data_IF_242040072233
#
_entry.id   IF_242040072233
#
_cell.length_a   1.000
_cell.length_b   1.000
_cell.length_c   1.000
_cell.angle_alpha   90.00
_cell.angle_beta   90.00
_cell.angle_gamma   90.00
#
_symmetry.space_group_name_H-M   'P 1'
#
loop_
_entity.id
_entity.type
_entity.pdbx_description
1 polymer ?
#
# COMPACT_ATOMS: atom_id res chain seq x y z
N UNK A 1 -28.07 18.75 -1.80
CA UNK A 1 -27.93 17.64 -0.98
C UNK A 1 -26.22 18.05 -0.23
N UNK A 2 -26.46 18.15 1.22
CA UNK A 2 -25.41 18.62 1.90
C UNK A 2 -24.07 17.74 1.73
N UNK A 3 -22.96 18.34 1.46
CA UNK A 3 -21.66 17.82 2.17
C UNK A 3 -21.68 17.79 3.26
N UNK A 4 -21.18 16.86 4.14
CA UNK A 4 -21.24 16.55 4.99
C UNK A 4 -19.70 16.94 5.89
N UNK A 5 -20.31 18.06 6.34
CA UNK A 5 -19.13 19.10 7.23
C UNK A 5 -18.37 17.79 8.26
N UNK A 6 -17.53 17.43 7.78
CA UNK A 6 -16.25 16.66 8.71
C UNK A 6 -15.76 17.68 10.31
N UNK A 7 -15.81 17.44 11.04
CA UNK A 7 -16.07 17.72 11.68
C UNK A 7 -14.54 18.83 11.84
N UNK A 8 -14.03 19.87 12.47
CA UNK A 8 -12.71 20.37 12.78
C UNK A 8 -11.99 19.52 13.40
N UNK A 9 -11.91 18.53 14.19
CA UNK A 9 -11.78 17.42 15.23
C UNK A 9 -10.94 16.47 14.31
N UNK A 10 -12.00 16.11 13.40
CA UNK A 10 -11.85 15.04 12.85
C UNK A 10 -10.77 15.44 11.60
N UNK A 11 -10.19 16.57 10.95
CA UNK A 11 -9.71 17.10 10.12
C UNK A 11 -8.07 17.57 10.68
N UNK A 12 -8.13 17.89 12.20
CA UNK A 12 -7.14 17.82 12.99
C UNK A 12 -6.18 16.58 13.24
N UNK A 13 -6.96 15.45 12.99
CA UNK A 13 -6.36 13.97 13.26
C UNK A 13 -6.40 13.18 11.83
N UNK A 14 -6.48 13.57 11.07
CA UNK A 14 -5.65 13.32 9.82
C UNK A 14 -4.21 14.09 9.68
N UNK A 15 -4.41 15.35 9.75
CA UNK A 15 -3.19 16.46 9.58
C UNK A 15 -2.60 16.17 10.78
N UNK A 16 -2.63 15.91 11.96
CA UNK A 16 -1.60 14.99 12.93
C UNK A 16 -1.15 13.75 12.75
N UNK A 17 -1.76 12.54 11.74
CA UNK A 17 -1.87 11.18 11.43
C UNK A 17 -0.63 11.88 10.41
N UNK A 18 -1.11 12.07 8.98
CA UNK A 18 0.02 12.36 8.01
C UNK A 18 1.39 13.27 8.53
N UNK A 19 1.25 14.25 9.82
CA UNK A 19 2.71 14.86 10.27
C UNK A 19 3.33 13.76 10.88
N UNK A 20 2.51 12.46 11.47
CA UNK A 20 3.52 11.63 12.18
C UNK A 20 4.15 10.62 11.32
N UNK A 21 3.57 9.83 10.25
CA UNK A 21 3.73 9.46 8.99
C UNK A 21 4.57 9.92 8.21
N UNK A 22 4.76 11.04 8.28
CA UNK A 22 6.09 12.35 7.39
C UNK A 22 7.24 12.27 8.46
N UNK A 23 7.19 12.38 9.45
CA UNK A 23 8.02 12.48 10.86
C UNK A 23 8.77 11.00 10.67
N UNK A 24 8.15 10.16 10.65
CA UNK A 24 8.46 8.22 10.53
C UNK A 24 9.30 7.85 9.39
N UNK A 25 8.71 8.27 7.84
CA UNK A 25 8.86 8.73 6.62
C UNK A 25 10.19 9.01 6.13
N UNK A 26 10.92 10.45 6.74
CA UNK A 26 11.90 11.32 6.88
C UNK A 26 12.88 11.10 7.83
N UNK A 27 12.67 10.17 8.71
CA UNK A 27 13.93 9.62 9.80
C UNK A 27 14.21 8.33 9.24
N UNK A 28 13.85 8.03 8.11
CA UNK A 28 14.14 6.40 7.48
C UNK A 28 14.31 5.11 8.26
N UNK A 29 13.88 5.34 9.55
CA UNK A 29 14.10 4.14 10.27
C UNK A 29 12.57 3.65 10.49
N UNK A 30 11.82 2.76 9.71
CA UNK A 30 10.88 2.08 9.99
C UNK A 30 10.17 1.48 11.40
N UNK A 31 11.75 1.12 11.53
CA UNK A 31 12.15 0.26 13.08
C UNK A 31 12.59 1.47 14.38
N UNK A 32 11.83 1.86 15.27
CA UNK A 32 11.31 2.47 16.38
C UNK A 32 12.59 1.60 17.45
N UNK A 33 13.45 2.44 18.32
CA UNK A 33 14.19 1.86 19.38
C UNK A 33 13.49 0.75 19.83
N UNK A 34 11.77 1.27 19.90
CA UNK A 34 10.88 0.24 20.88
C UNK A 34 11.02 -0.87 20.05
N UNK A 35 10.57 -0.97 18.77
CA UNK A 35 10.67 -1.95 18.29
C UNK A 35 11.86 -3.01 18.23
N UNK A 36 12.94 -2.41 18.19
CA UNK A 36 14.06 -2.91 18.27
C UNK A 36 14.48 -3.80 19.80
N UNK A 37 13.66 -3.44 20.70
CA UNK A 37 13.76 -3.96 21.95
C UNK A 37 12.48 -4.50 22.53
N UNK A 38 11.65 -4.03 22.07
CA UNK A 38 10.40 -4.51 22.29
C UNK A 38 9.90 -6.33 21.74
N UNK A 39 10.43 -5.85 20.09
CA UNK A 39 10.33 -7.47 19.35
C UNK A 39 11.07 -8.56 19.97
N UNK A 40 12.52 -8.54 20.51
CA UNK A 40 12.78 -9.86 20.87
C UNK A 40 12.48 -9.92 22.39
N UNK A 41 12.16 -8.90 23.04
CA UNK A 41 11.31 -9.14 24.26
C UNK A 41 9.83 -9.79 24.17
N UNK A 42 9.16 -9.10 23.25
CA UNK A 42 7.65 -10.04 22.75
C UNK A 42 7.68 -11.07 22.85
N UNK A 43 8.80 -11.33 21.73
CA UNK A 43 9.24 -13.30 21.14
C UNK A 43 9.46 -13.90 22.09
N UNK A 44 10.29 -13.47 22.88
CA UNK A 44 10.76 -14.30 24.13
C UNK A 44 9.51 -14.26 24.70
N UNK A 45 8.85 -13.60 25.92
CA UNK A 45 7.70 -14.00 26.52
C UNK A 45 6.52 -14.47 25.54
N UNK A 46 6.39 -14.95 24.78
CA UNK A 46 5.83 -15.30 23.66
C UNK A 46 6.13 -16.82 23.56
N UNK A 47 7.11 -16.69 23.32
CA UNK A 47 7.90 -18.11 23.23
C UNK A 47 7.77 -19.12 24.37
N UNK A 48 8.12 -18.22 25.73
CA UNK A 48 8.57 -18.93 26.93
C UNK A 48 6.96 -18.90 27.56
N UNK A 49 6.30 -18.10 27.47
CA UNK A 49 5.29 -18.21 28.27
C UNK A 49 3.79 -18.88 28.06
N UNK A 50 3.83 -18.74 26.45
CA UNK A 50 3.03 -19.21 25.74
C UNK A 50 2.64 -20.62 25.16
N UNK A 51 4.19 -20.84 25.07
CA UNK A 51 4.63 -22.06 24.21
C UNK A 51 4.07 -21.94 22.28
N UNK A 52 3.94 -21.16 21.57
CA UNK A 52 3.43 -20.87 20.40
C UNK A 52 4.26 -19.78 19.48
N UNK A 53 4.33 -20.25 18.60
CA UNK A 53 5.25 -19.44 17.33
C UNK A 53 5.01 -18.13 17.34
N UNK A 54 5.76 -16.97 17.64
CA UNK A 54 5.31 -15.62 17.48
C UNK A 54 4.63 -15.40 16.75
N UNK A 55 5.22 -16.19 15.11
CA UNK A 55 4.36 -15.75 13.86
C UNK A 55 2.51 -15.91 14.12
N UNK A 56 2.42 -16.79 14.48
CA UNK A 56 1.09 -17.10 14.66
C UNK A 56 0.22 -16.19 15.98
N UNK A 57 1.60 -15.77 16.96
CA UNK A 57 0.11 -14.96 18.14
C UNK A 57 0.07 -13.40 17.11
N UNK A 58 1.91 -13.06 16.53
CA UNK A 58 1.14 -11.76 15.51
C UNK A 58 0.54 -11.97 14.82
N UNK A 59 -0.06 -13.07 13.59
CA UNK A 59 -1.08 -13.23 12.70
C UNK A 59 -2.51 -13.20 13.64
N UNK A 60 -2.70 -14.07 14.92
CA UNK A 60 -3.58 -13.53 15.79
C UNK A 60 -4.71 -12.17 16.42
N UNK A 61 -3.36 -11.77 17.07
CA UNK A 61 -2.96 -10.02 17.59
C UNK A 61 -3.55 -9.14 16.56
N UNK A 62 -3.02 -9.35 14.54
CA UNK A 62 -3.26 -8.92 13.59
C UNK A 62 -5.20 -9.22 13.69
N UNK A 63 -5.57 -10.49 13.47
CA UNK A 63 -6.73 -10.87 13.65
C UNK A 63 -7.70 -10.33 14.35
N UNK A 64 -7.47 -10.08 15.64
CA UNK A 64 -8.34 -9.91 16.64
C UNK A 64 -8.17 -8.05 16.42
N UNK A 65 -7.19 -7.57 16.05
CA UNK A 65 -7.23 -6.10 15.67
C UNK A 65 -8.19 -5.85 14.62
N UNK A 66 -8.45 -6.76 13.52
CA UNK A 66 -8.77 -6.55 12.66
C UNK A 66 -10.63 -7.66 12.49
N UNK A 67 -10.68 -7.54 13.69
CA UNK A 67 -12.24 -8.46 13.95
C UNK A 67 -13.11 -7.83 14.68
N UNK A 68 -12.80 -6.37 15.45
CA UNK A 68 -13.26 -6.21 16.83
C UNK A 68 -13.22 -4.26 16.42
N UNK A 69 -13.08 -3.75 15.72
CA UNK A 69 -13.11 -2.65 15.79
C UNK A 69 -13.35 -2.16 14.56
N UNK A 70 -14.69 -0.96 14.72
CA UNK A 70 -15.53 0.04 13.45
C UNK A 70 -13.95 0.15 12.48
N UNK A 71 -12.79 0.31 12.85
CA UNK A 71 -11.25 0.62 11.97
C UNK A 71 -11.41 -0.92 10.74
N UNK A 72 -11.75 -1.85 12.01
CA UNK A 72 -11.30 -3.05 11.28
C UNK A 72 -12.32 -3.62 9.75
N UNK A 73 -13.76 -2.64 9.93
CA UNK A 73 -14.82 -2.83 9.08
C UNK A 73 -14.58 -2.17 8.05
N UNK A 74 -13.96 -0.90 8.15
CA UNK A 74 -13.36 0.20 6.71
C UNK A 74 -12.53 0.10 6.46
N UNK A 75 -11.33 -0.78 7.42
CA UNK A 75 -10.09 -1.61 6.32
C UNK A 75 -10.58 -2.36 5.47
N UNK A 76 -11.61 -3.47 5.92
CA UNK A 76 -12.27 -4.43 4.98
C UNK A 76 -13.29 -4.39 4.26
N UNK A 77 -13.86 -3.07 4.23
CA UNK A 77 -14.12 -2.47 2.84
C UNK A 77 -13.19 -2.14 1.92
N UNK A 78 -12.53 -1.07 1.97
CA UNK A 78 -11.28 -0.78 1.41
C UNK A 78 -10.35 -1.58 0.80
N UNK A 79 -10.39 -3.04 1.52
CA UNK A 79 -9.13 -4.13 1.48
C UNK A 79 -8.70 -4.12 -0.29
N UNK A 80 -9.43 -4.22 -1.53
CA UNK A 80 -9.03 -4.48 -2.66
C UNK A 80 -8.09 -2.73 -2.93
N UNK A 81 -9.16 -2.26 -2.55
CA UNK A 81 -8.41 -0.58 -2.98
C UNK A 81 -6.61 -0.25 -2.24
N UNK A 82 -6.77 -0.26 -1.11
CA UNK A 82 -5.75 -0.89 -0.45
C UNK A 82 -4.51 -1.94 -1.09
N UNK A 83 -4.99 -2.83 -1.17
CA UNK A 83 -3.81 -4.08 -1.92
C UNK A 83 -4.14 -3.44 -3.39
N UNK A 84 -4.78 -3.06 -4.25
CA UNK A 84 -3.82 -2.44 -5.97
C UNK A 84 -3.24 -0.97 -5.31
N UNK A 85 -3.48 -0.48 -4.12
CA UNK A 85 -2.01 0.72 -4.07
C UNK A 85 -1.32 0.35 -3.96
N UNK A 86 -1.08 -0.66 -2.69
CA UNK A 86 0.15 -1.31 -2.48
C UNK A 86 0.80 -1.68 -3.95
N UNK A 87 -0.07 -2.09 -4.36
CA UNK A 87 1.36 -3.11 -5.77
C UNK A 87 1.42 -2.01 -6.90
N UNK A 88 0.91 -0.79 -6.82
CA UNK A 88 1.12 0.78 -7.69
C UNK A 88 2.32 1.40 -7.17
N UNK A 89 2.19 1.93 -5.96
CA UNK A 89 3.26 1.83 -4.95
C UNK A 89 4.92 1.55 -5.59
N UNK A 90 4.75 -0.10 -4.75
CA UNK A 90 5.69 -1.19 -5.20
C UNK A 90 5.88 -1.17 -6.61
N UNK A 91 5.58 -0.51 -7.62
CA UNK A 91 5.77 -0.48 -9.15
C UNK A 91 6.57 0.88 -9.55
N UNK A 92 6.28 1.99 -8.59
CA UNK A 92 6.37 3.26 -8.54
C UNK A 92 7.78 3.43 -7.79
N UNK A 93 8.10 3.01 -6.52
CA UNK A 93 9.17 2.62 -5.76
C UNK A 93 10.28 2.30 -6.76
N UNK A 94 10.12 0.81 -7.67
CA UNK A 94 10.79 0.36 -8.26
C UNK A 94 11.33 1.39 -9.78
N UNK A 95 10.82 2.02 -10.09
CA UNK A 95 11.10 3.30 -10.86
C UNK A 95 11.54 3.74 -10.01
N UNK A 96 11.66 4.30 -8.98
CA UNK A 96 11.99 5.65 -8.29
C UNK A 96 13.78 4.98 -7.69
N UNK A 97 13.76 3.90 -7.80
CA UNK A 97 15.08 3.01 -7.51
C UNK A 97 15.94 2.98 -9.03
N UNK A 98 15.57 2.39 -9.92
CA UNK A 98 16.03 3.00 -11.18
C UNK A 98 16.46 4.12 -11.33
N UNK A 99 15.45 5.15 -10.92
CA UNK A 99 15.92 6.72 -11.48
C UNK A 99 17.48 7.03 -10.73
N UNK A 100 17.51 6.64 -9.37
CA UNK A 100 18.18 6.97 -8.20
C UNK A 100 19.91 6.20 -8.29
N UNK A 101 20.04 5.38 -9.57
CA UNK A 101 20.85 4.68 -9.43
C UNK A 101 22.19 5.32 -10.24
N UNK A 102 23.54 5.17 -9.17
CA UNK A 102 24.59 5.95 -9.81
C UNK A 102 25.10 5.27 -11.36
N UNK A 103 25.41 6.17 -11.74
CA UNK A 103 25.65 6.12 -13.53
C UNK A 103 24.43 6.27 -14.23
N UNK A 104 23.45 6.99 -14.56
CA UNK A 104 22.30 6.92 -15.82
C UNK A 104 22.31 8.47 -16.21
N UNK A 105 22.53 8.14 -17.28
CA UNK A 105 22.34 9.40 -18.50
C UNK A 105 20.92 9.19 -18.45
N UNK A 106 20.93 10.91 -19.46
CA UNK A 106 19.42 11.25 -19.38
C UNK A 106 18.49 10.36 -20.41
N UNK A 107 19.42 9.65 -21.63
CA UNK A 107 18.85 8.83 -22.05
C UNK A 107 18.35 7.67 -21.32
N UNK A 108 18.85 7.13 -20.67
CA UNK A 108 18.36 5.79 -19.70
C UNK A 108 16.76 6.39 -18.73
N UNK A 109 17.51 7.44 -17.86
CA UNK A 109 16.03 7.67 -17.34
C UNK A 109 14.75 7.97 -17.91
N UNK A 110 15.00 8.72 -19.54
CA UNK A 110 14.29 8.52 -20.26
C UNK A 110 13.22 7.15 -20.75
N UNK A 111 14.14 6.27 -20.91
CA UNK A 111 13.81 5.19 -21.33
C UNK A 111 13.02 4.29 -20.42
N UNK A 112 13.84 5.04 -19.38
CA UNK A 112 12.81 4.26 -17.75
C UNK A 112 11.82 4.58 -17.34
N UNK A 113 11.24 5.83 -17.95
CA UNK A 113 10.14 6.82 -17.75
C UNK A 113 9.09 6.01 -18.36
N UNK A 114 9.52 6.50 -19.71
CA UNK A 114 8.80 5.52 -21.17
C UNK A 114 8.45 4.56 -21.17
N UNK A 115 9.09 3.23 -20.82
CA UNK A 115 8.78 1.95 -20.46
C UNK A 115 7.98 1.87 -18.92
N UNK A 116 7.56 2.70 -18.31
CA UNK A 116 6.80 2.35 -17.17
C UNK A 116 5.09 3.21 -17.57
N UNK A 117 5.41 4.26 -18.23
CA UNK A 117 4.30 5.03 -18.92
C UNK A 117 3.32 3.66 -19.90
N UNK A 118 4.08 3.36 -20.65
CA UNK A 118 3.64 2.11 -21.71
C UNK A 118 3.32 0.51 -21.17
N UNK A 119 3.57 0.44 -19.65
CA UNK A 119 3.15 -0.40 -18.36
C UNK A 119 2.21 -0.52 -17.94
N UNK A 120 2.13 0.76 -17.64
CA UNK A 120 0.22 1.48 -17.14
C UNK A 120 -0.47 1.42 -17.93
N UNK A 121 -0.80 1.59 -19.68
CA UNK A 121 -1.33 0.87 -20.25
C UNK A 121 -1.75 -0.45 -20.87
N UNK A 122 -0.40 -1.44 -20.69
CA UNK A 122 -0.32 -2.61 -20.35
C UNK A 122 -1.22 -3.52 -19.22
N UNK A 123 -1.09 -2.62 -18.06
CA UNK A 123 -1.78 -2.76 -16.65
C UNK A 123 -3.12 -2.71 -17.34
N UNK A 124 -3.58 -1.95 -17.75
CA UNK A 124 -5.15 -1.11 -17.62
C UNK A 124 -5.70 -2.40 -18.83
N UNK A 125 -5.15 -2.86 -19.67
CA UNK A 125 -5.65 -4.05 -20.33
C UNK A 125 -5.42 -5.21 -19.80
N UNK A 126 -4.64 -5.53 -18.87
CA UNK A 126 -4.52 -6.94 -17.97
C UNK A 126 -5.53 -7.01 -16.85
N UNK A 127 -6.16 -5.93 -16.57
CA UNK A 127 -7.38 -5.76 -15.89
C UNK A 127 -8.32 -6.10 -16.49
N UNK A 128 -8.43 -5.37 -18.00
CA UNK A 128 -9.59 -5.71 -18.39
C UNK A 128 -9.82 -7.28 -18.58
N UNK A 129 -9.09 -7.77 -18.97
CA UNK A 129 -8.97 -8.83 -19.08
C UNK A 129 -9.06 -10.11 -17.56
N UNK A 130 -8.70 -9.67 -16.64
CA UNK A 130 -8.43 -10.08 -15.18
C UNK A 130 -7.41 -11.12 -14.50
N UNK A 131 -6.53 -10.01 -15.78
CA UNK A 131 -4.87 -11.05 -15.40
C UNK A 131 -4.09 -10.37 -14.67
N UNK A 132 -3.99 -10.82 -13.17
CA UNK A 132 -3.45 -10.19 -12.23
C UNK A 132 -1.56 -10.45 -11.68
N UNK A 133 -1.23 -11.21 -12.77
CA UNK A 133 -0.24 -11.50 -12.62
C UNK A 133 1.07 -10.75 -11.78
N UNK A 134 1.08 -9.27 -12.68
CA UNK A 134 1.90 -8.18 -12.34
C UNK A 134 1.31 -7.48 -10.86
N UNK A 135 -0.15 -7.79 -10.02
CA UNK A 135 -0.46 -6.96 -8.78
C UNK A 135 -0.44 -8.66 -8.05
N UNK A 136 0.38 -8.60 -7.44
CA UNK A 136 0.71 -10.00 -6.33
C UNK A 136 -0.11 -9.77 -5.03
N UNK A 137 -0.46 -8.61 -4.76
CA UNK A 137 -1.48 -8.15 -3.73
C UNK A 137 -2.78 -8.48 -4.58
N UNK A 138 -3.16 -7.64 -5.18
CA UNK A 138 -4.37 -7.82 -5.76
C UNK A 138 -4.39 -9.18 -6.25
N UNK A 139 -4.15 -10.08 -6.85
CA UNK A 139 -4.00 -11.41 -7.22
C UNK A 139 -4.62 -12.16 -6.11
N UNK A 140 -4.17 -11.85 -4.99
CA UNK A 140 -4.45 -12.79 -3.46
C UNK A 140 -6.39 -12.44 -3.47
N UNK A 141 -6.71 -11.35 -3.83
CA UNK A 141 -7.77 -11.30 -3.93
C UNK A 141 -9.22 -11.20 -4.90
N UNK A 142 -8.38 -11.90 -6.33
CA UNK A 142 -9.18 -12.37 -7.11
C UNK A 142 -10.60 -12.43 -7.31
N UNK A 143 -11.05 -13.69 -6.27
CA UNK A 143 -12.16 -14.06 -5.92
C UNK A 143 -13.18 -13.26 -5.55
N UNK A 144 -12.43 -11.93 -4.48
CA UNK A 144 -13.19 -11.31 -3.99
C UNK A 144 -13.43 -9.98 -5.05
N UNK A 145 -12.95 -9.71 -5.38
CA UNK A 145 -12.58 -8.43 -6.81
C UNK A 145 -14.13 -8.64 -7.98
N UNK A 146 -15.21 -7.16 -7.63
CA UNK A 146 -15.92 -7.02 -8.48
C UNK A 146 -15.54 -6.09 -9.33
N UNK A 147 -16.55 -6.25 -10.95
CA UNK A 147 -16.24 -5.40 -11.67
C UNK A 147 -16.24 -3.80 -11.68
N UNK A 148 -17.03 -2.94 -10.42
CA UNK A 148 -16.56 -1.63 -10.09
C UNK A 148 -15.57 -1.28 -9.95
N UNK A 149 -15.28 -2.14 -8.89
CA UNK A 149 -13.62 -1.90 -8.57
C UNK A 149 -12.48 -2.05 -9.64
N UNK A 150 -12.20 -2.72 -10.78
CA UNK A 150 -11.90 -3.14 -12.19
C UNK A 150 -11.90 -1.77 -12.75
N UNK A 151 -13.43 -0.93 -12.69
CA UNK A 151 -13.55 -0.23 -13.25
C UNK A 151 -12.80 1.24 -12.94
N UNK A 152 -12.92 1.10 -11.51
CA UNK A 152 -12.15 2.09 -10.82
C UNK A 152 -10.56 2.39 -11.26
N UNK A 153 -9.98 1.23 -10.52
CA UNK A 153 -8.62 0.67 -11.14
C UNK A 153 -8.43 1.41 -12.27
N UNK A 154 -9.08 0.96 -13.53
CA UNK A 154 -8.86 1.03 -15.28
C UNK A 154 -8.59 2.80 -15.11
N UNK A 155 -9.82 3.25 -14.74
CA UNK A 155 -9.92 5.00 -14.96
C UNK A 155 -8.60 5.43 -13.86
N UNK A 156 -8.11 4.87 -13.14
CA UNK A 156 -7.28 5.57 -12.49
C UNK A 156 -6.05 5.43 -13.45
N UNK A 157 -5.19 3.78 -13.47
CA UNK A 157 -4.35 3.75 -14.25
C UNK A 157 -4.48 4.66 -15.58
N UNK A 158 -5.40 4.98 -16.38
CA UNK A 158 -5.34 6.04 -17.58
C UNK A 158 -5.59 7.20 -16.94
N UNK A 159 -6.00 7.70 -16.11
CA UNK A 159 -5.32 9.28 -15.40
C UNK A 159 -4.12 9.37 -15.16
N UNK A 160 -3.25 8.41 -14.30
CA UNK A 160 -1.73 8.29 -14.11
C UNK A 160 -1.27 8.44 -15.34
N UNK A 161 -1.77 7.87 -16.24
CA UNK A 161 -0.96 7.94 -17.64
C UNK A 161 -0.85 9.16 -18.86
N UNK A 162 -2.03 9.98 -18.35
CA UNK A 162 -2.34 10.93 -19.38
C UNK A 162 -2.00 11.99 -18.55
N UNK A 163 -1.71 12.19 -17.06
CA UNK A 163 -0.89 13.09 -16.31
C UNK A 163 0.39 12.84 -16.24
N UNK A 164 1.14 12.09 -17.23
CA UNK A 164 2.65 12.04 -17.38
C UNK A 164 3.21 12.44 -18.78
N UNK A 165 2.17 12.81 -19.77
CA UNK A 165 2.05 13.23 -20.95
C UNK A 165 2.27 14.80 -21.54
N UNK A 166 2.09 15.78 -20.10
CA UNK A 166 2.37 17.69 -20.30
C UNK A 166 3.50 18.03 -19.74
#
# INVERSE_FOLDING_TARGET
>A
MLLQETSKQENDGLIASYNIELLVAKSGKFHTIGEALLHPVIEEVLSTIIHEKPDNIMKKILLIFFETTPLSASLMAARCDIYFLCDIFTKLNDLIKLLQGNRKTLIDCKSFITSFILKLMLYKTNLSKRQFHQFPQLDSLKDVLVDEDLATYRSYLQSLHNNTGE
#
